data_IF_225689392723
#
_entry.id   IF_225689392723
#
_cell.length_a   1.000
_cell.length_b   1.000
_cell.length_c   1.000
_cell.angle_alpha   90.00
_cell.angle_beta   90.00
_cell.angle_gamma   90.00
#
_symmetry.space_group_name_H-M   'P 1'
#
loop_
_entity.id
_entity.type
_entity.pdbx_description
1 polymer ?
#
# COMPACT_ATOMS: atom_id res chain seq x y z
N UNK A 1 71.01 -33.97 45.49
CA UNK A 1 71.07 -33.83 43.67
C UNK A 1 69.52 -33.29 43.25
N UNK A 2 70.04 -31.59 43.07
CA UNK A 2 68.64 -31.16 42.18
C UNK A 2 68.68 -31.46 40.61
N UNK A 3 67.49 -31.99 40.13
CA UNK A 3 67.12 -31.90 38.73
C UNK A 3 66.22 -30.97 38.33
N UNK A 4 66.61 -29.92 37.61
CA UNK A 4 65.55 -28.80 37.41
C UNK A 4 64.82 -29.38 35.61
N UNK A 5 63.89 -29.18 35.82
CA UNK A 5 63.75 -29.54 34.48
C UNK A 5 62.59 -28.05 34.06
N UNK A 6 63.47 -27.52 32.55
CA UNK A 6 63.02 -26.45 31.94
C UNK A 6 61.66 -26.36 30.87
N UNK A 7 60.06 -25.68 31.47
CA UNK A 7 59.80 -26.07 30.77
C UNK A 7 59.63 -24.84 29.90
N UNK A 8 59.44 -25.19 28.69
CA UNK A 8 59.75 -24.20 27.40
C UNK A 8 58.19 -23.91 26.94
N UNK A 9 57.96 -22.82 26.93
CA UNK A 9 56.50 -22.17 26.85
C UNK A 9 56.39 -22.13 24.90
N UNK A 10 55.58 -23.29 24.39
CA UNK A 10 55.12 -22.90 22.71
C UNK A 10 53.93 -21.72 22.89
N UNK A 11 54.17 -20.57 22.56
CA UNK A 11 53.63 -19.67 22.28
C UNK A 11 52.43 -19.87 21.28
N UNK A 12 50.95 -20.14 21.57
CA UNK A 12 49.93 -20.16 20.57
C UNK A 12 49.11 -19.38 19.65
N UNK A 13 50.25 -18.50 18.97
CA UNK A 13 49.40 -17.18 17.98
C UNK A 13 48.24 -17.68 17.29
N UNK A 14 47.29 -17.31 18.11
CA UNK A 14 45.76 -17.29 17.66
C UNK A 14 45.76 -15.86 16.91
N UNK A 15 45.93 -16.49 15.45
CA UNK A 15 45.36 -15.95 14.40
C UNK A 15 43.43 -15.77 14.22
N UNK A 16 43.07 -14.89 14.88
CA UNK A 16 41.63 -14.17 14.49
C UNK A 16 41.23 -13.66 13.43
N UNK A 17 40.72 -14.64 12.47
CA UNK A 17 40.52 -14.01 11.12
C UNK A 17 39.81 -13.42 11.41
N UNK A 18 39.05 -12.26 11.37
CA UNK A 18 38.13 -11.42 11.41
C UNK A 18 37.18 -11.80 9.58
N UNK A 19 36.45 -12.95 9.86
CA UNK A 19 35.53 -12.77 8.50
C UNK A 19 34.57 -11.50 8.53
N UNK A 20 34.84 -10.67 8.10
CA UNK A 20 33.49 -9.33 7.62
C UNK A 20 32.77 -9.80 6.77
N UNK A 21 31.64 -10.16 7.19
CA UNK A 21 30.77 -10.67 6.33
C UNK A 21 30.59 -9.19 5.88
N UNK A 22 30.67 -9.01 4.87
CA UNK A 22 30.42 -8.06 3.44
C UNK A 22 28.50 -8.85 3.10
N UNK A 23 28.08 -8.52 4.15
CA UNK A 23 26.35 -8.63 3.55
C UNK A 23 26.08 -7.89 2.38
N UNK A 24 25.81 -8.12 1.12
CA UNK A 24 25.80 -7.79 -0.21
C UNK A 24 24.38 -6.91 0.23
N UNK A 25 24.15 -5.35 0.18
CA UNK A 25 23.36 -4.90 0.15
C UNK A 25 22.42 -5.16 -0.81
N UNK A 26 21.42 -6.08 -0.82
CA UNK A 26 20.63 -6.10 -1.78
C UNK A 26 19.64 -4.78 -1.72
N UNK A 27 20.96 -4.22 -2.57
CA UNK A 27 20.17 -2.27 -2.94
C UNK A 27 18.50 -3.10 -3.64
N UNK A 28 17.28 -2.05 -3.51
CA UNK A 28 16.27 -2.13 -3.64
C UNK A 28 16.25 -1.67 -5.32
N UNK A 29 16.67 -2.53 -6.06
CA UNK A 29 16.82 -2.32 -7.66
C UNK A 29 14.74 -2.18 -8.17
N UNK A 30 13.80 -2.55 -7.23
CA UNK A 30 12.79 -2.69 -7.59
C UNK A 30 12.13 -1.16 -7.30
N UNK A 31 12.61 -0.01 -7.48
CA UNK A 31 12.09 0.92 -7.83
C UNK A 31 12.25 1.99 -8.89
N UNK A 32 11.04 1.53 -9.83
CA UNK A 32 10.74 1.80 -11.16
C UNK A 32 10.60 1.33 -12.17
N UNK A 33 10.28 -0.25 -12.08
CA UNK A 33 8.96 -1.27 -13.25
C UNK A 33 7.75 -1.09 -12.75
N UNK A 34 6.97 -0.27 -13.86
CA UNK A 34 5.60 0.28 -13.55
C UNK A 34 5.09 -1.05 -14.05
N UNK A 35 4.32 -1.61 -12.95
CA UNK A 35 3.61 -3.11 -13.30
C UNK A 35 2.17 -3.01 -14.43
N UNK A 36 2.39 -4.03 -14.96
CA UNK A 36 1.08 -3.60 -15.95
C UNK A 36 -0.31 -4.18 -15.28
N UNK A 37 -1.50 -2.90 -15.30
CA UNK A 37 -2.08 -3.17 -14.72
C UNK A 37 -3.31 -4.52 -15.16
N UNK A 38 -4.10 -5.16 -14.04
CA UNK A 38 -5.03 -5.88 -14.42
C UNK A 38 -5.33 -6.09 -15.63
N UNK A 39 -5.58 -6.43 -16.49
CA UNK A 39 -6.96 -6.59 -17.92
C UNK A 39 -7.94 -6.35 -17.56
N UNK A 40 -8.39 -7.29 -16.47
CA UNK A 40 -9.98 -7.51 -15.61
C UNK A 40 -10.35 -5.63 -15.40
N UNK A 41 -9.57 -4.85 -15.11
CA UNK A 41 -9.94 -3.57 -14.92
C UNK A 41 -10.51 -2.89 -15.86
N UNK A 42 -10.27 -3.38 -17.05
CA UNK A 42 -11.36 -2.51 -18.08
C UNK A 42 -12.66 -3.33 -18.03
N UNK A 43 -13.36 -4.26 -17.75
CA UNK A 43 -14.47 -4.98 -17.25
C UNK A 43 -15.44 -4.52 -16.54
N UNK A 44 -14.45 -3.78 -15.63
CA UNK A 44 -15.54 -3.68 -14.56
C UNK A 44 -15.66 -1.93 -14.15
N UNK A 45 -14.91 -1.06 -15.37
CA UNK A 45 -14.97 0.22 -15.70
C UNK A 45 -16.05 0.23 -16.18
N UNK A 46 -17.08 1.24 -15.91
CA UNK A 46 -18.49 1.21 -16.19
C UNK A 46 -18.06 2.27 -18.11
N UNK A 47 -19.35 2.59 -18.71
CA UNK A 47 -18.87 2.83 -20.32
C UNK A 47 -17.87 3.62 -20.58
N UNK A 48 -18.83 4.78 -19.51
CA UNK A 48 -17.73 6.50 -19.91
C UNK A 48 -16.44 6.55 -19.88
N UNK A 49 -16.06 5.61 -18.46
CA UNK A 49 -14.64 5.69 -18.24
C UNK A 49 -13.97 4.50 -18.99
N UNK A 50 -14.64 3.52 -19.33
CA UNK A 50 -13.99 2.78 -20.92
C UNK A 50 -13.79 3.27 -21.49
N UNK A 51 -14.71 4.17 -22.41
CA UNK A 51 -13.86 4.51 -23.77
C UNK A 51 -13.19 5.63 -23.18
N UNK A 52 -13.31 6.64 -22.39
CA UNK A 52 -12.35 7.42 -22.04
C UNK A 52 -10.72 7.21 -21.92
N UNK A 53 -10.62 5.96 -21.31
CA UNK A 53 -9.19 5.16 -20.81
C UNK A 53 -8.94 4.58 -22.42
N UNK A 54 -9.95 3.91 -23.45
CA UNK A 54 -9.73 3.65 -24.22
C UNK A 54 -8.88 5.22 -25.51
N UNK A 55 -9.93 6.01 -24.80
CA UNK A 55 -9.34 7.13 -26.32
C UNK A 55 -8.09 7.56 -25.95
N UNK A 56 -7.59 8.13 -24.48
CA UNK A 56 -6.40 8.31 -23.53
C UNK A 56 -5.39 7.67 -24.10
N UNK A 57 -5.30 6.32 -24.51
CA UNK A 57 -3.99 5.74 -24.93
C UNK A 57 -4.29 4.29 -23.82
N UNK A 58 -5.37 3.65 -23.23
CA UNK A 58 -5.57 2.88 -22.58
C UNK A 58 -5.24 2.83 -21.25
N UNK A 59 -4.88 1.72 -20.36
CA UNK A 59 -5.08 1.20 -19.09
C UNK A 59 -3.44 1.79 -18.64
N UNK A 60 -2.50 2.00 -19.09
CA UNK A 60 -1.07 1.87 -19.19
C UNK A 60 -0.76 3.68 -18.80
N UNK A 61 -1.47 4.55 -19.85
CA UNK A 61 -1.17 5.69 -19.54
C UNK A 61 -2.93 6.08 -18.31
N UNK A 62 -3.49 5.82 -18.18
CA UNK A 62 -4.83 5.98 -17.29
C UNK A 62 -4.67 5.49 -15.82
N UNK A 63 -3.98 4.10 -15.55
CA UNK A 63 -3.62 4.18 -14.25
C UNK A 63 -2.31 4.15 -14.04
N UNK A 64 -1.55 3.99 -12.59
CA UNK A 64 -0.48 3.88 -11.76
C UNK A 64 -0.67 2.43 -10.51
N UNK A 65 -0.32 1.96 -11.02
CA UNK A 65 0.27 0.10 -10.42
C UNK A 65 1.68 -0.09 -9.79
N UNK A 66 0.91 -0.13 -8.12
CA UNK A 66 2.55 -0.50 -7.47
C UNK A 66 2.11 -2.01 -6.67
N UNK A 67 3.11 -2.88 -6.32
CA UNK A 67 2.96 -3.96 -5.51
C UNK A 67 2.99 -3.22 -3.81
N UNK A 68 1.71 -3.85 -3.17
CA UNK A 68 1.38 -3.47 -1.59
C UNK A 68 1.60 -4.44 -0.76
N UNK A 69 2.15 -4.60 0.53
CA UNK A 69 1.74 -5.61 1.42
C UNK A 69 0.51 -5.68 2.60
N UNK A 70 -0.09 -5.99 1.71
CA UNK A 70 -1.89 -6.74 2.03
C UNK A 70 -1.52 -7.80 2.82
N UNK A 71 -1.53 -8.74 2.28
CA UNK A 71 -1.36 -9.90 2.61
C UNK A 71 -0.31 -10.45 3.28
N UNK A 72 -0.65 -11.03 4.98
CA UNK A 72 0.19 -11.07 5.96
C UNK A 72 1.06 -12.70 5.01
N UNK A 73 0.25 -13.27 4.60
CA UNK A 73 1.06 -14.44 3.96
C UNK A 73 1.77 -14.55 2.73
N UNK A 74 2.60 -13.91 2.40
CA UNK A 74 3.10 -12.81 1.49
C UNK A 74 2.45 -12.93 0.11
N UNK A 75 1.00 -13.42 -0.06
CA UNK A 75 0.29 -13.20 -1.35
C UNK A 75 0.51 -11.82 -2.20
N UNK A 76 0.71 -11.41 -3.35
CA UNK A 76 1.33 -10.82 -3.76
C UNK A 76 -0.11 -9.58 -4.35
N UNK A 77 -0.48 -9.05 -3.81
CA UNK A 77 -1.21 -7.70 -3.51
C UNK A 77 -0.74 -6.24 -4.43
N UNK A 78 -1.25 -6.07 -5.69
CA UNK A 78 -1.25 -4.97 -6.29
C UNK A 78 -2.46 -3.97 -6.15
N UNK A 79 -1.76 -2.29 -5.92
CA UNK A 79 -3.17 -1.10 -5.62
C UNK A 79 -2.88 -0.97 -6.75
N UNK A 80 -3.60 -0.20 -7.34
CA UNK A 80 -4.00 -0.06 -8.75
C UNK A 80 -4.90 1.13 -8.81
N UNK A 81 -4.23 2.94 -9.05
CA UNK A 81 -4.95 3.83 -8.87
C UNK A 81 -5.32 4.36 -10.14
N UNK A 82 -6.60 5.38 -10.23
CA UNK A 82 -6.48 6.32 -11.89
C UNK A 82 -5.10 7.20 -11.67
N UNK A 83 -5.32 7.43 -12.66
CA UNK A 83 -4.40 8.51 -13.27
C UNK A 83 -5.17 9.21 -14.28
N UNK A 84 -5.01 11.12 -14.57
CA UNK A 84 -5.53 12.01 -15.36
C UNK A 84 -7.40 11.90 -15.36
N UNK A 85 -7.68 12.75 -16.32
CA UNK A 85 -9.07 13.01 -16.35
C UNK A 85 -10.26 12.07 -16.08
N UNK A 86 -9.81 10.56 -16.87
CA UNK A 86 -10.83 9.59 -16.94
C UNK A 86 -11.08 8.43 -15.51
N UNK A 87 -10.35 9.04 -14.74
CA UNK A 87 -10.71 8.10 -13.25
C UNK A 87 -10.06 8.69 -12.02
N UNK A 88 -10.14 10.27 -12.35
CA UNK A 88 -10.04 11.04 -11.57
C UNK A 88 -10.64 12.49 -11.85
N UNK A 89 -11.15 12.79 -10.77
CA UNK A 89 -11.61 13.99 -10.52
C UNK A 89 -10.75 14.89 -10.06
N UNK A 90 -11.50 16.39 -9.86
CA UNK A 90 -10.20 17.37 -9.52
C UNK A 90 -9.43 17.11 -8.04
N UNK A 91 -9.59 16.39 -7.26
CA UNK A 91 -8.60 16.01 -5.97
C UNK A 91 -8.50 14.49 -5.87
N UNK A 92 -9.53 13.62 -6.40
CA UNK A 92 -10.19 12.35 -6.06
C UNK A 92 -9.53 11.27 -7.01
N UNK A 93 -9.22 10.32 -6.88
CA UNK A 93 -9.06 8.75 -7.87
C UNK A 93 -9.43 7.97 -7.65
N UNK A 94 -10.18 6.94 -8.75
CA UNK A 94 -10.44 6.06 -8.48
C UNK A 94 -9.33 5.01 -8.12
N UNK A 95 -9.62 3.83 -7.54
CA UNK A 95 -8.40 2.79 -7.04
C UNK A 95 -8.99 1.61 -6.52
N UNK A 96 -8.33 0.88 -7.25
CA UNK A 96 -8.75 -0.78 -7.23
C UNK A 96 -7.47 -1.35 -6.27
N UNK A 97 -7.98 -2.98 -5.33
CA UNK A 97 -6.79 -3.86 -4.95
C UNK A 97 -7.16 -5.11 -5.39
N UNK A 98 -6.37 -5.30 -6.00
CA UNK A 98 -6.34 -7.41 -6.31
C UNK A 98 -5.42 -7.85 -5.49
N UNK A 99 -5.49 -8.89 -5.73
CA UNK A 99 -4.97 -10.27 -5.12
C UNK A 99 -4.12 -11.28 -6.64
N UNK A 100 -2.94 -11.54 -6.41
CA UNK A 100 -2.42 -12.31 -7.80
C UNK A 100 -3.07 -13.52 -7.06
N UNK A 101 -3.38 -14.89 -7.58
CA UNK A 101 -4.31 -16.27 -7.36
C UNK A 101 -4.00 -17.13 -8.53
N UNK A 102 -3.14 -17.76 -8.65
CA UNK A 102 -3.16 -18.56 -10.00
C UNK A 102 -3.08 -17.96 -11.03
N UNK A 103 -1.57 -17.11 -10.94
CA UNK A 103 -1.17 -16.43 -12.06
C UNK A 103 -2.61 -15.30 -12.67
N UNK A 104 -3.57 -15.33 -11.93
CA UNK A 104 -4.70 -14.25 -12.42
C UNK A 104 -4.89 -13.18 -10.98
N UNK A 105 -5.45 -12.11 -11.94
CA UNK A 105 -5.86 -11.34 -10.87
C UNK A 105 -7.33 -11.37 -10.26
N UNK A 106 -7.37 -11.07 -8.78
CA UNK A 106 -8.96 -11.22 -7.77
C UNK A 106 -9.03 -9.81 -7.57
N UNK A 107 -9.76 -9.35 -8.25
CA UNK A 107 -10.43 -7.55 -7.66
C UNK A 107 -11.01 -8.10 -5.72
N UNK A 108 -10.42 -7.40 -4.75
CA UNK A 108 -10.73 -7.28 -3.88
C UNK A 108 -11.11 -6.31 -3.34
N UNK A 109 -11.03 -5.01 -3.75
CA UNK A 109 -12.17 -3.74 -3.43
C UNK A 109 -11.89 -2.86 -4.90
N UNK A 110 -12.94 -2.27 -4.94
CA UNK A 110 -12.60 -1.31 -5.85
C UNK A 110 -13.66 0.04 -4.72
N UNK A 111 -12.42 0.94 -4.70
CA UNK A 111 -12.62 2.07 -3.65
C UNK A 111 -13.33 3.35 -4.01
N UNK A 112 -14.03 4.30 -3.37
CA UNK A 112 -14.47 5.43 -3.53
C UNK A 112 -13.25 6.21 -3.99
N UNK A 113 -13.11 7.20 -4.74
CA UNK A 113 -12.18 8.13 -5.05
C UNK A 113 -11.50 8.39 -3.81
N UNK A 114 -10.24 8.68 -4.19
CA UNK A 114 -9.24 9.02 -2.70
C UNK A 114 -7.91 9.83 -3.41
N UNK A 115 -7.60 10.81 -2.94
CA UNK A 115 -5.88 10.90 -2.45
C UNK A 115 -4.67 10.27 -2.48
N UNK A 116 -5.19 9.17 -1.69
CA UNK A 116 -4.13 8.70 -0.53
C UNK A 116 -4.89 7.43 -0.07
N UNK A 117 -4.25 6.45 -0.30
CA UNK A 117 -4.50 4.91 -0.51
C UNK A 117 -3.15 4.32 0.57
N UNK A 118 -3.62 3.70 1.71
CA UNK A 118 -2.49 2.94 2.49
C UNK A 118 -2.79 1.74 3.53
N UNK A 119 -2.29 0.99 3.37
CA UNK A 119 -2.08 -0.41 4.04
C UNK A 119 -2.55 0.25 5.73
N UNK A 120 -3.49 -0.62 6.46
CA UNK A 120 -3.35 0.09 7.82
C UNK A 120 -2.62 -0.90 8.87
N UNK A 121 -2.83 -0.54 10.20
CA UNK A 121 -1.89 -0.85 10.82
C UNK A 121 -2.85 -2.23 11.64
N UNK A 122 -4.20 -2.09 11.51
CA UNK A 122 -4.73 -3.38 11.87
C UNK A 122 -4.85 -4.60 10.90
N UNK A 123 -4.80 -6.12 10.92
CA UNK A 123 -4.80 -6.89 10.12
C UNK A 123 -6.12 -7.87 10.39
N UNK A 124 -6.74 -8.48 9.61
CA UNK A 124 -7.77 -9.07 9.61
C UNK A 124 -7.54 -10.65 8.79
N UNK A 125 -8.14 -11.24 9.05
CA UNK A 125 -8.04 -12.77 8.26
C UNK A 125 -6.83 -12.59 7.50
N UNK A 126 -5.64 -12.73 7.61
CA UNK A 126 -4.51 -12.46 7.03
C UNK A 126 -4.15 -11.38 6.30
N UNK A 127 -5.22 -10.32 5.90
CA UNK A 127 -4.87 -8.81 4.90
C UNK A 127 -4.98 -8.13 6.49
N UNK A 128 -4.15 -7.00 6.29
CA UNK A 128 -4.04 -5.56 6.56
C UNK A 128 -4.94 -4.91 6.15
N UNK A 129 -5.92 -4.23 7.14
CA UNK A 129 -6.92 -3.07 6.70
C UNK A 129 -6.19 -1.92 5.58
N UNK A 130 -6.79 -1.21 4.63
CA UNK A 130 -7.05 -0.06 4.10
C UNK A 130 -7.53 0.91 4.39
N UNK A 131 -6.41 1.91 4.41
CA UNK A 131 -7.58 2.88 4.95
C UNK A 131 -7.17 3.68 3.48
N UNK A 132 -8.38 4.58 3.09
CA UNK A 132 -8.14 5.79 2.06
C UNK A 132 -8.40 7.00 2.34
N UNK A 133 -7.92 8.13 2.12
CA UNK A 133 -8.29 9.74 2.25
C UNK A 133 -8.89 10.23 1.17
N UNK A 134 -9.85 11.09 0.81
CA UNK A 134 -10.60 11.96 -0.20
C UNK A 134 -11.04 13.12 0.09
N UNK A 135 -10.60 14.01 -0.47
CA UNK A 135 -11.38 15.25 -0.14
C UNK A 135 -12.66 15.40 -0.26
N UNK A 136 -13.30 15.97 0.66
CA UNK A 136 -14.85 16.15 0.55
C UNK A 136 -15.12 17.36 0.22
N UNK A 137 -14.15 18.51 0.58
CA UNK A 137 -14.19 19.81 -0.05
C UNK A 137 -12.77 20.05 0.31
N UNK A 138 -12.77 21.41 0.01
CA UNK A 138 -11.60 22.14 0.35
C UNK A 138 -10.93 22.20 1.60
N UNK A 139 -12.07 22.12 3.06
CA UNK A 139 -12.02 21.88 4.48
C UNK A 139 -12.25 20.64 5.11
N UNK A 140 -12.61 20.06 4.27
CA UNK A 140 -12.99 17.98 4.42
C UNK A 140 -12.49 17.46 4.25
N UNK A 141 -12.16 16.26 4.95
CA UNK A 141 -11.47 15.14 3.95
C UNK A 141 -12.37 13.98 4.79
N UNK A 142 -12.55 12.66 3.86
CA UNK A 142 -13.21 11.35 4.42
C UNK A 142 -12.02 10.36 4.84
N UNK A 143 -12.39 10.01 5.59
CA UNK A 143 -11.21 8.70 5.71
C UNK A 143 -12.12 7.32 5.73
N UNK A 144 -11.66 6.59 5.02
CA UNK A 144 -12.26 5.17 4.83
C UNK A 144 -11.53 4.20 5.48
N UNK A 145 -11.78 3.25 6.22
CA UNK A 145 -11.02 2.21 6.57
C UNK A 145 -11.83 0.71 5.85
N UNK A 146 -11.31 0.19 5.27
CA UNK A 146 -11.82 -0.75 4.66
C UNK A 146 -11.25 -2.30 5.28
N UNK A 147 -11.98 -3.36 5.85
CA UNK A 147 -11.56 -4.43 6.09
C UNK A 147 -11.88 -5.62 5.51
N UNK A 148 -10.89 -6.98 5.16
CA UNK A 148 -10.94 -8.01 4.96
C UNK A 148 -12.03 -8.82 5.59
N UNK A 149 -13.16 -9.26 4.72
CA UNK A 149 -13.68 -10.33 5.50
C UNK A 149 -13.47 -11.85 5.08
N UNK A 150 -12.74 -11.93 4.97
CA UNK A 150 -12.30 -13.07 4.30
C UNK A 150 -12.53 -13.75 2.56
N UNK A 151 -13.02 -12.76 1.84
CA UNK A 151 -13.32 -12.56 -0.21
C UNK A 151 -12.60 -11.57 -0.33
N UNK A 152 -13.43 -10.41 -0.06
CA UNK A 152 -12.75 -9.42 -0.32
C UNK A 152 -12.92 -8.13 0.53
N UNK A 153 -12.73 -6.97 0.39
CA UNK A 153 -12.73 -5.74 1.38
C UNK A 153 -13.70 -5.20 1.28
N UNK A 154 -14.35 -4.88 2.72
CA UNK A 154 -15.42 -3.96 2.84
C UNK A 154 -15.21 -2.66 3.66
N UNK A 155 -15.86 -1.96 3.60
CA UNK A 155 -16.37 -0.63 4.65
C UNK A 155 -16.38 -0.92 5.70
N UNK A 156 -15.66 -1.02 6.87
CA UNK A 156 -15.62 -1.14 8.05
C UNK A 156 -15.93 0.32 9.08
N UNK A 157 -15.28 1.48 8.51
CA UNK A 157 -15.71 2.52 9.28
C UNK A 157 -15.32 3.57 8.20
N UNK A 158 -16.10 4.77 8.44
CA UNK A 158 -16.17 6.01 7.48
C UNK A 158 -16.09 7.35 8.67
N UNK A 159 -15.45 8.55 8.27
CA UNK A 159 -15.28 9.34 9.26
C UNK A 159 -15.13 10.80 8.11
N UNK A 160 -15.58 11.25 8.42
CA UNK A 160 -15.63 13.12 7.91
C UNK A 160 -14.53 13.70 8.98
N UNK A 161 -13.54 14.73 8.36
CA UNK A 161 -12.74 15.11 9.26
C UNK A 161 -12.86 16.95 8.65
N UNK A 162 -13.54 17.54 9.62
CA UNK A 162 -13.79 18.98 9.52
C UNK A 162 -12.33 20.06 10.09
N UNK A 163 -12.16 21.12 9.81
CA UNK A 163 -11.31 22.11 10.24
C UNK A 163 -12.10 23.31 10.74
N UNK A 164 -13.62 22.80 10.97
CA UNK A 164 -14.81 23.44 11.19
C UNK A 164 -15.98 22.78 12.13
N UNK A 165 -16.27 23.66 13.36
CA UNK A 165 -17.30 22.68 14.11
C UNK A 165 -18.58 22.98 13.38
N UNK A 166 -19.59 22.57 13.91
CA UNK A 166 -21.24 22.97 13.22
C UNK A 166 -21.55 24.09 12.92
N UNK A 167 -21.03 25.25 13.82
CA UNK A 167 -21.51 26.53 13.41
C UNK A 167 -20.68 27.10 12.70
N UNK A 168 -19.80 26.81 12.00
CA UNK A 168 -18.75 27.14 11.07
C UNK A 168 -17.50 27.52 11.51
N UNK A 169 -17.25 27.63 12.63
CA UNK A 169 -16.12 28.28 13.45
C UNK A 169 -15.09 27.20 13.39
N UNK A 170 -13.99 28.02 12.88
CA UNK A 170 -12.71 27.64 12.67
C UNK A 170 -12.55 26.53 14.14
N UNK A 171 -11.27 25.36 14.13
CA UNK A 171 -11.29 24.88 14.69
C UNK A 171 -9.68 24.74 15.29
N UNK A 172 -9.27 24.57 16.43
CA UNK A 172 -7.27 23.86 16.10
C UNK A 172 -6.75 22.97 15.85
N UNK A 173 -8.03 21.91 15.28
CA UNK A 173 -7.82 20.89 14.90
C UNK A 173 -8.78 19.97 14.20
N UNK A 174 -8.65 19.29 13.27
CA UNK A 174 -9.97 18.81 12.78
C UNK A 174 -10.91 18.02 13.94
N UNK A 175 -12.14 18.59 13.09
CA UNK A 175 -13.47 17.91 14.17
C UNK A 175 -14.07 16.39 13.55
N UNK A 176 -13.95 14.99 14.07
CA UNK A 176 -14.05 13.33 13.40
C UNK A 176 -15.38 13.02 13.18
N UNK A 177 -16.05 13.09 12.42
CA UNK A 177 -17.61 12.18 12.57
C UNK A 177 -17.91 11.24 11.88
N UNK A 178 -18.83 10.42 12.14
CA UNK A 178 -19.37 9.82 11.24
C UNK A 178 -19.66 10.04 9.98
N UNK A 179 -19.45 9.24 8.32
CA UNK A 179 -19.95 10.07 7.76
C UNK A 179 -21.42 9.58 7.75
N UNK A 180 -22.17 9.83 6.90
CA UNK A 180 -23.50 9.95 6.94
C UNK A 180 -23.69 9.38 5.29
N UNK A 181 -23.75 7.82 5.07
CA UNK A 181 -23.41 7.15 3.83
C UNK A 181 -24.64 6.38 3.95
#
# INVERSE_FOLDING_TARGET
MRHQLSVSRVGFCVCISLLIFLRPAVADAQRGARLAPPQTLLQILDQGDRDCVRTNGGLKKSVHTQSVRLALNGARTLLVRGSGSCLCGAQNCAFWVYRQKNRRYELLLKGAGSTKVNAGRDSRKGYRDIVSVSHASAIETIVRTYRFDGTEYRLARCLSRAYYDDNGKPTRGPVSRPCNE
#
